data_IF_016036488872
#
_entry.id   IF_016036488872
#
_cell.length_a   1.000
_cell.length_b   1.000
_cell.length_c   1.000
_cell.angle_alpha   90.00
_cell.angle_beta   90.00
_cell.angle_gamma   90.00
#
_symmetry.space_group_name_H-M   'P 1'
#
loop_
_entity.id
_entity.type
_entity.pdbx_description
1 polymer ?
#
# COMPACT_ATOMS: atom_id res chain seq x y z
N UNK A 1 -19.16 -22.60 -9.40
CA UNK A 1 -18.98 -22.32 -7.75
C UNK A 1 -18.86 -21.24 -6.94
N UNK A 2 -19.80 -21.36 -6.20
CA UNK A 2 -19.87 -19.68 -5.87
C UNK A 2 -19.36 -19.22 -5.10
N UNK A 3 -18.19 -18.50 -5.00
CA UNK A 3 -17.48 -17.61 -3.67
C UNK A 3 -18.12 -17.69 -2.65
N UNK A 4 -18.08 -17.82 -1.34
CA UNK A 4 -18.55 -17.25 -0.42
C UNK A 4 -17.70 -15.89 -0.46
N UNK A 5 -19.09 -15.04 -0.14
CA UNK A 5 -18.75 -13.45 0.31
C UNK A 5 -17.90 -13.51 1.17
N UNK A 6 -16.82 -12.80 1.13
CA UNK A 6 -15.85 -12.29 2.50
C UNK A 6 -16.77 -12.27 3.74
N UNK A 7 -17.71 -11.14 3.63
CA UNK A 7 -18.25 -10.82 4.35
C UNK A 7 -19.47 -11.94 5.07
N UNK A 8 -19.78 -13.03 4.54
CA UNK A 8 -20.43 -14.01 4.93
C UNK A 8 -19.45 -14.45 5.93
N UNK A 9 -18.12 -15.02 5.54
CA UNK A 9 -17.20 -15.68 5.92
C UNK A 9 -17.20 -15.47 7.43
N UNK A 10 -16.93 -13.96 7.35
CA UNK A 10 -16.59 -13.16 8.66
C UNK A 10 -17.80 -13.34 9.33
N UNK A 11 -18.91 -13.23 9.58
CA UNK A 11 -20.04 -13.73 9.76
C UNK A 11 -20.49 -15.01 10.95
N UNK A 12 -19.63 -16.15 10.17
CA UNK A 12 -19.65 -17.74 10.40
C UNK A 12 -18.43 -17.38 11.74
N UNK A 13 -17.56 -17.00 11.04
CA UNK A 13 -16.31 -17.01 12.27
C UNK A 13 -16.67 -16.27 13.45
N UNK A 14 -17.26 -15.15 13.22
CA UNK A 14 -17.86 -14.37 14.38
C UNK A 14 -18.41 -15.42 15.09
N UNK A 15 -20.06 -15.56 14.84
CA UNK A 15 -20.56 -16.88 15.26
C UNK A 15 -20.63 -18.15 15.95
N UNK A 16 -19.21 -18.72 15.32
CA UNK A 16 -18.70 -19.56 15.97
C UNK A 16 -18.11 -19.68 17.10
N UNK A 17 -17.56 -18.16 17.31
CA UNK A 17 -17.19 -17.91 19.05
C UNK A 17 -17.91 -18.26 19.89
N UNK A 18 -19.42 -17.86 19.67
CA UNK A 18 -20.61 -17.58 20.48
C UNK A 18 -21.62 -19.72 20.09
N UNK A 19 -21.57 -19.55 19.18
CA UNK A 19 -22.68 -20.59 18.87
C UNK A 19 -22.10 -22.47 18.16
N UNK A 20 -20.46 -22.30 17.80
CA UNK A 20 -19.66 -23.13 17.48
C UNK A 20 -20.48 -24.04 16.59
N UNK A 21 -20.93 -24.65 16.09
CA UNK A 21 -21.20 -25.50 14.66
C UNK A 21 -22.03 -25.19 14.62
N UNK A 22 -23.38 -24.51 14.95
CA UNK A 22 -24.17 -24.11 14.67
C UNK A 22 -24.48 -22.66 13.82
N UNK A 23 -23.49 -22.00 13.85
CA UNK A 23 -22.57 -20.77 12.93
C UNK A 23 -23.33 -20.37 11.75
N UNK A 24 -22.87 -22.02 11.17
CA UNK A 24 -23.35 -21.93 9.39
C UNK A 24 -24.19 -21.60 8.88
N UNK A 25 -25.63 -22.37 10.22
CA UNK A 25 -26.65 -22.50 9.86
C UNK A 25 -27.37 -21.57 9.49
N UNK A 26 -26.89 -20.73 11.02
CA UNK A 26 -27.76 -19.46 11.33
C UNK A 26 -27.45 -18.39 10.25
N UNK A 27 -25.92 -18.64 9.70
CA UNK A 27 -26.33 -17.67 8.18
C UNK A 27 -26.58 -17.97 7.16
N UNK A 28 -26.77 -19.54 7.05
CA UNK A 28 -27.40 -19.92 5.66
C UNK A 28 -28.53 -19.36 5.89
N UNK A 29 -29.24 -19.58 7.19
CA UNK A 29 -30.90 -19.17 7.06
C UNK A 29 -31.29 -17.97 6.89
N UNK A 30 -29.82 -17.07 7.32
CA UNK A 30 -30.14 -15.39 6.88
C UNK A 30 -30.11 -14.92 5.39
N UNK A 31 -29.26 -15.93 4.75
CA UNK A 31 -28.77 -15.85 3.14
C UNK A 31 -29.65 -16.19 2.38
N UNK A 32 -30.84 -17.52 2.87
CA UNK A 32 -32.00 -17.80 2.32
C UNK A 32 -32.88 -16.68 2.18
N UNK A 33 -32.74 -15.55 3.22
CA UNK A 33 -33.96 -15.24 2.82
C UNK A 33 -33.06 -13.43 2.78
N UNK A 34 -32.50 -12.66 2.75
CA UNK A 34 -31.34 -12.24 1.81
C UNK A 34 -29.67 -12.18 1.65
N UNK A 35 -29.87 -12.42 0.38
CA UNK A 35 -28.33 -12.43 0.05
C UNK A 35 -27.50 -11.43 -0.27
N UNK A 36 -26.43 -11.36 -0.24
CA UNK A 36 -25.25 -10.45 -0.39
C UNK A 36 -24.49 -10.81 -1.49
N UNK A 37 -24.40 -9.96 -2.33
CA UNK A 37 -23.76 -10.12 -3.77
C UNK A 37 -22.45 -8.83 -3.90
N UNK A 38 -21.51 -8.72 -5.20
CA UNK A 38 -21.36 -8.05 -5.42
C UNK A 38 -21.53 -6.23 -5.56
N UNK A 39 -23.20 -5.66 -5.96
CA UNK A 39 -23.77 -5.04 -6.26
C UNK A 39 -24.00 -4.49 -4.47
N UNK A 40 -24.44 -5.14 -3.93
CA UNK A 40 -25.07 -5.17 -2.19
C UNK A 40 -24.57 -3.44 -2.12
N UNK A 41 -25.10 -2.75 -1.70
CA UNK A 41 -24.97 -1.56 -0.78
C UNK A 41 -24.87 -1.98 0.85
N UNK A 42 -24.48 -0.45 1.59
CA UNK A 42 -24.56 -0.66 2.84
C UNK A 42 -25.85 -0.97 3.90
N UNK A 43 -26.67 -0.35 2.79
CA UNK A 43 -28.02 -0.71 3.77
C UNK A 43 -28.67 -2.49 3.13
N UNK A 44 -28.10 -2.85 2.16
CA UNK A 44 -27.73 -4.44 2.12
C UNK A 44 -27.48 -5.20 3.34
N UNK A 45 -26.53 -5.02 3.25
CA UNK A 45 -25.16 -5.82 4.09
C UNK A 45 -26.25 -5.39 6.05
N UNK A 46 -26.85 -4.08 6.43
CA UNK A 46 -27.41 -3.63 7.55
C UNK A 46 -28.53 -4.81 8.08
N UNK A 47 -29.60 -4.87 6.53
CA UNK A 47 -30.48 -5.11 6.60
C UNK A 47 -30.26 -6.79 7.07
N UNK A 48 -29.37 -7.56 6.49
CA UNK A 48 -28.17 -9.07 6.63
C UNK A 48 -28.03 -8.91 8.23
N UNK A 49 -27.00 -7.88 8.37
CA UNK A 49 -27.16 -8.08 10.16
C UNK A 49 -28.27 -8.02 10.77
N UNK A 50 -28.86 -7.42 10.64
CA UNK A 50 -30.79 -6.98 11.43
C UNK A 50 -31.27 -8.36 11.52
N UNK A 51 -31.21 -9.38 10.00
CA UNK A 51 -31.93 -10.33 10.10
C UNK A 51 -31.05 -11.27 11.06
N UNK A 52 -29.27 -11.20 11.17
CA UNK A 52 -28.37 -12.29 12.00
C UNK A 52 -29.30 -11.97 13.42
N UNK A 53 -28.89 -10.62 14.01
CA UNK A 53 -29.58 -10.35 15.19
C UNK A 53 -30.80 -11.01 16.07
N UNK A 54 -31.92 -10.82 15.20
CA UNK A 54 -32.88 -11.64 15.07
C UNK A 54 -33.01 -12.96 15.23
N UNK A 55 -32.04 -13.86 14.55
CA UNK A 55 -32.00 -14.73 14.75
C UNK A 55 -31.56 -15.66 16.04
N UNK A 56 -29.68 -14.54 16.49
CA UNK A 56 -29.10 -15.14 17.72
C UNK A 56 -29.72 -14.70 18.51
N UNK A 57 -30.84 -13.50 18.78
CA UNK A 57 -31.71 -13.23 19.84
C UNK A 57 -32.71 -14.31 20.52
N UNK A 58 -32.50 -15.23 19.84
CA UNK A 58 -33.48 -16.31 20.45
C UNK A 58 -32.64 -16.92 21.21
N UNK A 59 -31.37 -17.32 20.84
CA UNK A 59 -30.09 -17.76 21.20
C UNK A 59 -29.63 -17.66 22.31
N UNK A 60 -29.06 -16.29 22.24
CA UNK A 60 -27.99 -15.63 23.24
C UNK A 60 -28.86 -14.70 24.01
N UNK A 61 -30.16 -14.63 23.71
CA UNK A 61 -31.08 -13.22 24.52
C UNK A 61 -30.70 -11.94 24.23
N UNK A 62 -31.36 -10.60 23.86
CA UNK A 62 -31.32 -9.66 23.28
C UNK A 62 -30.17 -8.88 23.31
N UNK A 63 -29.59 -8.94 24.70
CA UNK A 63 -28.29 -7.61 24.63
C UNK A 63 -27.01 -8.41 23.98
N UNK A 64 -26.95 -9.46 23.88
CA UNK A 64 -25.92 -10.23 24.15
C UNK A 64 -25.86 -10.32 22.30
N UNK A 65 -26.94 -10.76 21.76
CA UNK A 65 -27.22 -10.37 20.28
C UNK A 65 -26.69 -8.55 19.30
N UNK A 66 -27.32 -8.20 19.84
CA UNK A 66 -26.96 -6.52 20.45
C UNK A 66 -25.50 -5.86 20.29
N UNK A 67 -24.61 -6.61 20.74
CA UNK A 67 -23.39 -6.45 20.91
C UNK A 67 -22.61 -7.01 19.95
N UNK A 68 -23.13 -8.73 19.47
CA UNK A 68 -22.71 -9.13 18.07
C UNK A 68 -22.93 -8.41 17.00
N UNK A 69 -24.20 -8.34 16.54
CA UNK A 69 -24.81 -7.41 16.24
C UNK A 69 -24.21 -5.65 15.72
N UNK A 70 -23.80 -5.14 16.65
CA UNK A 70 -23.21 -4.11 16.73
C UNK A 70 -21.47 -4.01 15.97
N UNK A 71 -20.82 -5.21 15.97
CA UNK A 71 -19.70 -6.03 15.69
C UNK A 71 -19.98 -6.05 14.22
N UNK A 72 -20.68 -6.95 13.45
CA UNK A 72 -21.15 -7.17 12.53
C UNK A 72 -20.96 -5.64 11.35
N UNK A 73 -21.97 -4.73 11.88
CA UNK A 73 -22.60 -3.43 11.19
C UNK A 73 -20.94 -3.09 11.42
N UNK A 74 -20.48 -2.80 11.98
CA UNK A 74 -19.23 -1.94 12.04
C UNK A 74 -18.18 -2.58 11.56
N UNK A 75 -18.05 -3.97 10.98
CA UNK A 75 -17.52 -4.75 9.98
C UNK A 75 -17.77 -4.54 8.43
N UNK A 76 -19.36 -4.56 8.65
CA UNK A 76 -20.24 -4.55 7.11
C UNK A 76 -19.53 -2.73 6.90
N UNK A 77 -19.21 -1.78 7.72
CA UNK A 77 -18.91 -0.51 7.35
C UNK A 77 -17.50 -0.83 6.42
N UNK A 78 -16.46 -1.33 7.06
CA UNK A 78 -15.69 -1.22 6.68
C UNK A 78 -15.11 -2.17 5.21
N UNK A 79 -15.90 -3.27 5.11
CA UNK A 79 -16.67 -3.95 3.85
C UNK A 79 -16.68 -3.04 2.71
N UNK A 80 -17.53 -2.29 2.93
CA UNK A 80 -18.36 -1.43 2.15
C UNK A 80 -17.33 -0.45 1.95
N UNK A 81 -16.49 0.29 2.25
CA UNK A 81 -15.31 1.02 2.37
C UNK A 81 -14.63 0.68 1.76
N UNK A 82 -13.93 -0.60 1.93
CA UNK A 82 -12.96 -1.53 0.81
C UNK A 82 -13.61 -1.72 -0.40
N UNK A 83 -15.25 -1.79 -0.85
CA UNK A 83 -15.71 -2.83 -2.11
C UNK A 83 -16.00 -1.43 -2.91
N UNK A 84 -16.08 -0.22 -2.36
CA UNK A 84 -15.67 1.06 -2.78
C UNK A 84 -14.31 1.28 -3.82
N UNK A 85 -14.78 0.50 -5.13
CA UNK A 85 -13.56 1.04 -6.08
C UNK A 85 -13.81 2.01 -6.42
N UNK A 86 -13.02 3.35 -6.19
CA UNK A 86 -13.22 4.15 -6.60
C UNK A 86 -13.81 4.60 -7.93
N UNK A 87 -15.11 5.04 -8.16
CA UNK A 87 -15.66 5.23 -9.48
C UNK A 87 -14.51 5.83 -10.28
N UNK A 88 -14.24 5.45 -11.46
CA UNK A 88 -12.81 6.26 -12.09
C UNK A 88 -13.13 7.63 -12.84
N UNK A 89 -12.28 8.04 -11.58
CA UNK A 89 -12.61 9.25 -11.64
C UNK A 89 -11.77 10.37 -12.89
N UNK A 90 -11.43 9.27 -14.11
CA UNK A 90 -11.01 9.57 -14.59
C UNK A 90 -11.44 8.62 -16.25
N UNK A 91 -11.63 8.88 -17.22
CA UNK A 91 -11.76 8.01 -18.46
C UNK A 91 -10.72 7.55 -18.91
N UNK A 92 -10.81 5.90 -19.24
CA UNK A 92 -9.84 5.04 -19.38
C UNK A 92 -8.18 5.65 -20.89
N UNK A 93 -9.07 6.99 -21.48
CA UNK A 93 -8.25 7.20 -21.95
C UNK A 93 -7.17 7.99 -21.47
N UNK A 94 -7.66 9.18 -20.25
CA UNK A 94 -6.97 9.99 -19.83
C UNK A 94 -6.08 9.15 -18.50
N UNK A 95 -6.35 8.10 -18.16
CA UNK A 95 -5.43 7.14 -17.40
C UNK A 95 -4.23 6.60 -18.28
N UNK A 96 -4.31 6.53 -19.46
CA UNK A 96 -3.18 6.17 -19.97
C UNK A 96 -2.35 7.84 -20.69
N UNK A 97 -2.85 8.43 -20.51
CA UNK A 97 -2.08 9.14 -20.88
C UNK A 97 -1.42 9.62 -19.89
N UNK A 98 -1.85 9.67 -18.43
CA UNK A 98 -1.44 10.09 -17.24
C UNK A 98 -0.29 8.91 -17.17
N UNK A 99 -0.10 7.93 -17.55
CA UNK A 99 0.46 6.92 -17.19
C UNK A 99 1.74 7.23 -18.05
N UNK A 100 1.72 7.79 -19.18
CA UNK A 100 2.19 7.97 -20.44
C UNK A 100 3.09 9.12 -20.12
N UNK A 101 2.77 10.30 -19.35
CA UNK A 101 3.58 11.38 -18.89
C UNK A 101 4.15 11.12 -17.41
N UNK A 102 3.78 10.31 -16.56
CA UNK A 102 4.61 9.63 -15.32
C UNK A 102 5.87 8.75 -15.65
N UNK A 103 6.01 7.99 -17.21
CA UNK A 103 7.17 7.53 -18.02
C UNK A 103 7.83 8.04 -18.48
N UNK A 104 7.54 9.55 -18.77
CA UNK A 104 8.52 10.25 -19.18
C UNK A 104 9.15 11.65 -18.14
N UNK A 105 8.16 11.74 -17.18
CA UNK A 105 8.12 12.68 -15.97
C UNK A 105 8.66 11.99 -14.65
N UNK A 106 9.69 11.54 -14.07
CA UNK A 106 9.67 10.91 -13.12
C UNK A 106 9.16 11.62 -11.70
N UNK A 107 9.96 12.85 -11.85
CA UNK A 107 9.48 14.13 -10.77
C UNK A 107 8.54 15.74 -11.70
N UNK A 108 7.29 15.40 -12.05
CA UNK A 108 6.88 17.18 -12.57
C UNK A 108 7.27 17.90 -11.85
N UNK A 109 7.49 19.03 -11.58
CA UNK A 109 7.21 20.50 -10.99
C UNK A 109 5.71 20.86 -11.12
N UNK A 110 5.37 21.56 -10.56
CA UNK A 110 4.22 22.19 -10.38
C UNK A 110 3.65 22.72 -11.89
N UNK A 111 4.67 23.61 -12.83
CA UNK A 111 4.26 24.27 -13.82
C UNK A 111 3.40 22.75 -14.48
N UNK A 112 4.61 22.02 -15.02
CA UNK A 112 4.38 20.79 -15.64
C UNK A 112 2.93 19.89 -15.33
N UNK A 113 2.48 19.50 -14.00
CA UNK A 113 0.90 19.53 -13.87
C UNK A 113 -0.05 19.90 -14.36
N UNK A 114 0.10 21.61 -14.08
CA UNK A 114 -0.49 22.44 -14.30
C UNK A 114 -0.84 22.06 -15.81
N UNK A 115 0.35 22.76 -16.62
CA UNK A 115 0.33 22.36 -17.65
C UNK A 115 -0.47 20.74 -18.53
N UNK A 116 -0.40 19.80 -18.06
CA UNK A 116 -0.99 18.37 -18.51
C UNK A 116 -1.87 18.09 -17.75
N UNK A 117 -2.33 18.94 -16.71
CA UNK A 117 -3.99 19.16 -15.99
C UNK A 117 -4.74 19.65 -17.24
N UNK A 118 -4.22 21.14 -17.66
CA UNK A 118 -4.93 21.47 -18.96
C UNK A 118 -4.70 21.29 -20.03
N UNK A 119 -4.05 20.71 -20.51
CA UNK A 119 -4.20 19.42 -21.91
C UNK A 119 -4.99 18.37 -21.71
N UNK A 120 -5.09 17.84 -20.67
CA UNK A 120 -6.10 16.70 -19.99
C UNK A 120 -7.62 17.02 -19.89
N UNK A 121 -8.00 18.09 -19.59
CA UNK A 121 -9.23 18.75 -18.97
C UNK A 121 -9.97 18.94 -20.86
N UNK A 122 -8.57 19.67 -21.91
CA UNK A 122 -9.78 20.02 -22.93
C UNK A 122 -9.31 18.89 -23.46
N UNK A 123 -8.89 17.81 -23.64
CA UNK A 123 -8.82 16.61 -24.32
C UNK A 123 -9.89 15.80 -24.44
N UNK A 124 -10.04 15.57 -23.18
CA UNK A 124 -11.41 14.88 -22.31
C UNK A 124 -12.24 15.19 -21.28
N UNK A 125 -12.57 16.18 -21.18
CA UNK A 125 -13.28 17.02 -20.38
C UNK A 125 -12.84 16.39 -19.03
N UNK A 126 -13.73 16.88 -18.39
CA UNK A 126 -13.66 16.96 -16.67
C UNK A 126 -13.41 17.76 -15.93
N UNK A 127 -13.61 18.12 -14.13
CA UNK A 127 -12.69 19.02 -13.73
C UNK A 127 -11.59 19.42 -13.36
N UNK A 128 -10.90 20.23 -13.93
CA UNK A 128 -9.26 20.85 -14.00
C UNK A 128 -8.73 20.24 -12.20
N UNK A 129 -9.30 20.44 -11.27
CA UNK A 129 -9.37 20.56 -9.87
C UNK A 129 -8.96 18.63 -9.47
N UNK A 130 -9.95 17.86 -9.95
CA UNK A 130 -9.85 16.29 -9.89
C UNK A 130 -8.83 15.87 -10.34
N UNK A 131 -9.14 16.17 -11.73
CA UNK A 131 -7.97 15.75 -12.54
C UNK A 131 -5.93 16.18 -11.89
N UNK A 132 -6.02 17.17 -11.73
CA UNK A 132 -4.98 17.69 -11.00
C UNK A 132 -4.98 16.71 -9.52
N UNK A 133 -5.72 16.91 -8.76
CA UNK A 133 -5.61 16.05 -7.59
C UNK A 133 -5.05 14.55 -8.01
N UNK A 134 -5.50 14.06 -8.79
CA UNK A 134 -5.52 12.20 -9.76
C UNK A 134 -3.93 12.06 -9.93
N UNK A 135 -3.33 13.35 -10.69
CA UNK A 135 -1.73 13.49 -11.11
C UNK A 135 -0.78 13.74 -9.76
N UNK A 136 -1.77 14.47 -9.32
CA UNK A 136 -0.39 14.70 -7.65
C UNK A 136 -0.51 13.11 -7.24
N UNK A 137 -1.30 12.57 -7.31
CA UNK A 137 -1.81 10.97 -6.43
C UNK A 137 -0.49 10.02 -6.96
N UNK A 138 -1.08 9.80 -8.31
CA UNK A 138 0.23 8.90 -8.94
C UNK A 138 0.99 9.20 -9.39
N UNK A 139 1.61 10.51 -9.30
CA UNK A 139 3.19 11.26 -8.77
C UNK A 139 3.92 10.31 -7.60
N UNK A 140 2.70 10.67 -6.27
CA UNK A 140 3.54 10.38 -5.12
C UNK A 140 3.56 8.92 -4.83
N UNK A 141 2.50 8.20 -5.83
CA UNK A 141 2.78 6.81 -5.66
C UNK A 141 4.24 6.13 -6.37
N UNK A 142 4.00 7.01 -7.88
CA UNK A 142 5.36 6.64 -8.51
C UNK A 142 6.15 6.84 -7.86
N UNK A 143 6.61 8.28 -7.40
CA UNK A 143 7.97 8.17 -5.90
C UNK A 143 7.92 7.48 -4.66
N UNK A 144 7.19 7.01 -4.55
CA UNK A 144 7.12 6.03 -3.58
C UNK A 144 7.46 4.38 -3.96
N UNK A 145 7.14 4.08 -5.14
CA UNK A 145 7.48 3.09 -5.31
C UNK A 145 8.85 2.62 -5.98
N UNK A 146 9.48 3.78 -6.78
CA UNK A 146 10.51 4.10 -7.31
C UNK A 146 11.77 3.89 -5.84
N UNK A 147 11.45 4.68 -4.72
CA UNK A 147 12.20 4.95 -3.78
C UNK A 147 12.19 3.74 -3.09
N UNK A 148 10.74 2.63 -3.20
CA UNK A 148 11.10 1.48 -2.48
C UNK A 148 11.64 0.29 -3.62
N UNK A 149 11.98 0.63 -4.89
CA UNK A 149 12.87 -0.66 -5.81
C UNK A 149 14.40 -0.13 -5.38
N UNK A 150 14.80 1.68 -5.31
CA UNK A 150 15.87 1.99 -5.48
C UNK A 150 16.93 1.06 -4.14
N UNK A 151 15.33 1.10 -3.02
CA UNK A 151 16.00 0.28 -1.44
C UNK A 151 16.02 -0.82 -1.72
N UNK A 152 15.27 -1.62 -2.19
CA UNK A 152 15.42 -3.08 -2.41
C UNK A 152 16.61 -3.56 -3.25
N UNK A 153 16.62 -2.74 -4.18
CA UNK A 153 18.55 -3.08 -5.22
C UNK A 153 19.35 -2.95 -4.57
N UNK A 154 19.79 -1.68 -3.66
CA UNK A 154 20.75 -1.69 -2.74
C UNK A 154 21.14 -2.69 -1.77
N UNK A 155 19.79 -3.31 -1.27
CA UNK A 155 19.57 -4.42 -0.24
C UNK A 155 20.08 -5.38 -0.56
N UNK A 156 19.33 -6.24 -2.06
CA UNK A 156 20.28 -6.56 -2.88
C UNK A 156 21.36 -6.86 -3.33
N UNK A 157 22.14 -5.92 -3.10
CA UNK A 157 23.31 -5.44 -3.68
C UNK A 157 24.18 -5.92 -2.48
N UNK A 158 23.98 -5.35 -1.06
CA UNK A 158 24.46 -5.19 -0.05
C UNK A 158 24.55 -6.82 0.47
N UNK A 159 23.11 -7.87 0.11
CA UNK A 159 23.08 -8.95 0.40
C UNK A 159 24.33 -9.65 -0.56
N UNK A 160 24.20 -9.66 -1.98
CA UNK A 160 25.09 -10.01 -2.71
C UNK A 160 26.93 -10.02 -2.69
N UNK A 161 26.92 -8.43 -2.01
CA UNK A 161 28.39 -8.49 -1.59
C UNK A 161 28.89 -9.49 -0.50
N UNK A 162 28.07 -9.50 0.53
CA UNK A 162 28.23 -10.62 1.61
C UNK A 162 28.15 -12.17 1.35
N UNK A 163 27.46 -12.42 0.28
CA UNK A 163 27.08 -14.23 -0.32
C UNK A 163 27.37 -13.93 -1.36
N UNK A 164 28.09 -14.40 -2.67
CA UNK A 164 28.11 -14.33 -3.78
C UNK A 164 27.69 -15.40 -4.24
N UNK A 165 27.19 -16.61 -3.31
CA UNK A 165 26.55 -17.54 -4.02
C UNK A 165 25.54 -17.98 -2.78
N UNK A 166 24.11 -17.14 -2.20
CA UNK A 166 23.46 -17.20 -1.46
C UNK A 166 22.54 -18.67 -1.17
N UNK A 167 22.34 -19.18 -0.56
CA UNK A 167 21.63 -20.25 -0.56
C UNK A 167 20.08 -19.86 -0.49
N UNK A 168 19.03 -20.83 -0.13
CA UNK A 168 17.76 -20.56 -0.22
C UNK A 168 17.43 -20.16 1.11
N UNK A 169 18.03 -20.76 1.98
CA UNK A 169 17.65 -19.85 3.46
C UNK A 169 18.22 -18.74 3.55
N UNK A 170 19.61 -18.32 2.86
CA UNK A 170 19.60 -17.00 2.82
C UNK A 170 18.80 -15.76 2.11
N UNK A 171 18.49 -16.48 1.19
CA UNK A 171 17.31 -15.84 0.53
C UNK A 171 15.79 -15.34 1.28
N UNK A 172 15.49 -16.88 1.75
CA UNK A 172 14.33 -16.55 2.25
C UNK A 172 14.35 -15.87 3.76
N UNK A 173 15.49 -15.74 4.14
CA UNK A 173 15.71 -14.58 5.90
C UNK A 173 15.90 -13.21 4.95
N UNK A 174 16.43 -12.95 4.00
CA UNK A 174 16.64 -11.92 3.05
C UNK A 174 14.63 -11.07 3.37
N UNK A 175 14.54 -11.95 2.12
CA UNK A 175 12.54 -11.78 2.14
C UNK A 175 12.26 -10.67 3.55
N UNK A 176 12.33 -12.13 4.24
CA UNK A 176 11.75 -11.84 5.91
C UNK A 176 12.40 -10.30 6.31
N UNK A 177 13.58 -9.80 6.27
CA UNK A 177 14.07 -9.28 6.73
C UNK A 177 13.63 -7.37 5.86
N UNK A 178 13.26 -8.09 4.54
CA UNK A 178 12.47 -6.55 3.86
C UNK A 178 11.24 -6.71 3.70
N UNK A 179 10.88 -7.78 4.23
CA UNK A 179 9.02 -7.42 4.93
C UNK A 179 9.03 -6.38 6.41
N UNK A 180 9.53 -6.90 7.20
CA UNK A 180 9.95 -5.88 8.51
C UNK A 180 10.18 -4.95 8.25
N UNK A 181 10.80 -4.47 7.14
CA UNK A 181 11.23 -3.22 6.44
C UNK A 181 9.73 -2.12 6.05
N UNK A 182 8.94 -3.09 5.53
CA UNK A 182 7.82 -2.36 5.35
C UNK A 182 8.03 -2.03 3.76
N UNK A 183 8.61 -3.20 3.06
CA UNK A 183 8.50 -2.48 1.58
C UNK A 183 7.64 -3.41 1.10
N UNK A 184 7.02 -2.73 -0.44
CA UNK A 184 6.30 -3.61 -0.97
C UNK A 184 6.63 -3.97 -2.17
N UNK A 185 6.76 -5.31 -2.28
CA UNK A 185 7.05 -6.17 -3.52
C UNK A 185 6.51 -8.42 -3.47
N UNK A 186 6.52 -8.78 -4.22
CA UNK A 186 6.41 -10.15 -4.48
C UNK A 186 7.54 -10.82 -3.92
N UNK A 187 7.40 -11.82 -3.49
CA UNK A 187 8.04 -12.80 -3.23
C UNK A 187 8.73 -13.41 -4.17
N UNK A 188 8.34 -13.97 -5.05
CA UNK A 188 8.84 -14.80 -6.29
C UNK A 188 9.42 -13.66 -7.13
N UNK A 189 8.93 -12.56 -7.70
CA UNK A 189 9.62 -11.40 -8.33
C UNK A 189 11.19 -11.16 -7.60
N UNK A 190 11.01 -11.06 -6.51
CA UNK A 190 12.04 -10.82 -5.58
C UNK A 190 12.88 -11.58 -5.74
N UNK A 191 12.41 -12.41 -5.56
CA UNK A 191 13.94 -13.98 -5.57
C UNK A 191 14.39 -13.98 -7.45
N UNK A 192 13.52 -13.43 -8.44
CA UNK A 192 14.10 -13.51 -9.55
C UNK A 192 15.09 -12.15 -9.76
N UNK A 193 14.67 -10.99 -8.98
CA UNK A 193 15.99 -9.79 -9.09
C UNK A 193 17.17 -10.42 -8.89
N UNK A 194 16.98 -11.34 -7.50
CA UNK A 194 17.88 -11.57 -6.75
C UNK A 194 18.66 -12.23 -7.98
N UNK A 195 18.48 -13.40 -8.19
CA UNK A 195 19.17 -14.75 -9.15
C UNK A 195 19.41 -13.66 -10.52
N UNK A 196 19.19 -12.45 -11.29
CA UNK A 196 19.26 -12.19 -12.09
C UNK A 196 20.49 -11.14 -11.82
N UNK A 197 20.53 -10.61 -10.75
CA UNK A 197 21.62 -10.12 -10.17
C UNK A 197 22.70 -10.61 -10.01
N UNK A 198 22.98 -11.65 -9.29
CA UNK A 198 23.62 -12.54 -9.05
C UNK A 198 24.28 -13.07 -10.54
N UNK A 199 23.80 -13.54 -11.02
CA UNK A 199 24.25 -14.13 -12.43
C UNK A 199 24.90 -12.82 -13.49
N UNK A 200 24.09 -11.45 -13.24
CA UNK A 200 25.04 -10.37 -13.89
C UNK A 200 26.22 -9.94 -13.22
N UNK A 201 26.45 -10.01 -12.03
CA UNK A 201 27.81 -10.23 -11.28
C UNK A 201 28.51 -11.02 -11.53
N UNK A 202 28.13 -12.15 -12.02
CA UNK A 202 29.38 -13.44 -12.03
C UNK A 202 29.91 -13.13 -13.45
N UNK A 203 29.04 -12.61 -14.75
CA UNK A 203 29.53 -12.61 -15.86
C UNK A 203 29.94 -11.36 -16.26
N UNK A 204 29.66 -10.12 -15.65
CA UNK A 204 30.12 -8.48 -15.43
C UNK A 204 30.49 -7.96 -14.43
N UNK A 205 30.66 -8.36 -13.41
CA UNK A 205 31.07 -7.79 -12.22
C UNK A 205 30.31 -6.75 -11.66
N UNK A 206 30.89 -6.19 -10.49
CA UNK A 206 29.67 -5.29 -9.64
C UNK A 206 29.27 -4.20 -10.63
N UNK A 207 28.00 -3.93 -10.14
CA UNK A 207 26.92 -2.68 -10.96
C UNK A 207 27.26 -1.99 -9.77
N UNK A 208 27.89 -0.58 -9.86
CA UNK A 208 27.75 0.42 -8.96
C UNK A 208 26.27 0.73 -9.24
N UNK A 209 25.42 1.08 -8.74
CA UNK A 209 23.56 1.20 -8.83
C UNK A 209 23.82 2.64 -8.65
N UNK A 210 24.33 3.50 -9.66
CA UNK A 210 24.52 4.77 -10.30
C UNK A 210 23.49 5.07 -11.27
N UNK A 211 22.14 5.61 -10.66
CA UNK A 211 21.56 6.50 -11.40
C UNK A 211 21.08 7.40 -10.75
N UNK A 212 21.70 9.05 -10.84
CA UNK A 212 21.32 9.82 -10.76
C UNK A 212 19.86 9.99 -10.75
N UNK A 213 18.93 9.82 -10.11
CA UNK A 213 17.64 9.94 -10.96
C UNK A 213 17.16 11.84 -9.85
N UNK A 214 16.26 12.31 -10.62
CA UNK A 214 16.11 13.11 -10.06
C UNK A 214 15.01 13.20 -8.35
N UNK A 215 14.42 11.59 -8.47
CA UNK A 215 14.28 10.99 -6.91
C UNK A 215 15.46 11.03 -6.08
N UNK A 216 16.77 10.29 -6.67
CA UNK A 216 17.97 10.58 -5.12
C UNK A 216 18.20 12.25 -5.22
N UNK A 217 17.87 12.90 -5.57
CA UNK A 217 18.14 14.36 -5.34
C UNK A 217 17.34 14.59 -4.44
N UNK A 218 15.63 14.08 -4.16
CA UNK A 218 14.85 14.56 -3.52
C UNK A 218 15.41 13.83 -1.97
N UNK A 219 15.54 12.97 -2.46
CA UNK A 219 15.82 11.85 -1.47
C UNK A 219 16.83 12.45 -0.54
N UNK A 220 18.30 12.77 -0.81
CA UNK A 220 19.34 13.42 -0.53
C UNK A 220 18.28 15.12 0.52
N UNK A 221 18.00 15.44 -0.43
CA UNK A 221 17.37 16.40 0.45
C UNK A 221 16.49 16.67 1.15
N UNK A 222 16.03 15.48 1.22
CA UNK A 222 14.85 14.97 2.32
C UNK A 222 15.67 14.73 3.70
N UNK A 223 16.76 13.57 3.35
CA UNK A 223 17.57 13.08 4.59
C UNK A 223 18.42 14.16 4.84
N UNK A 224 19.11 15.49 4.15
CA UNK A 224 19.81 16.22 4.71
C UNK A 224 19.45 17.73 5.42
N UNK A 225 17.71 17.64 5.16
CA UNK A 225 16.88 18.29 5.79
C UNK A 225 16.16 18.62 7.27
N UNK A 226 16.83 18.75 8.26
CA UNK A 226 16.09 17.70 9.30
C UNK A 226 14.99 18.88 9.81
N UNK A 227 15.04 20.40 9.48
CA UNK A 227 14.22 21.29 9.75
C UNK A 227 13.30 20.74 8.78
N UNK A 228 11.49 21.03 9.14
CA UNK A 228 10.41 20.78 7.93
C UNK A 228 10.05 22.54 7.44
N UNK A 229 10.95 23.45 8.02
CA UNK A 229 9.69 24.26 7.23
C UNK A 229 11.42 24.52 6.06
N UNK A 230 12.55 24.75 6.61
CA UNK A 230 13.55 24.89 5.31
C UNK A 230 13.28 23.57 4.60
N UNK A 231 12.70 22.24 4.76
CA UNK A 231 12.26 21.87 4.08
C UNK A 231 11.27 22.44 2.72
N UNK A 232 10.57 22.79 3.45
CA UNK A 232 8.91 23.24 2.93
C UNK A 232 9.63 24.50 1.62
N UNK A 233 10.58 25.35 2.54
CA UNK A 233 11.04 26.28 1.88
C UNK A 233 12.09 25.69 0.55
N UNK A 234 12.92 24.81 0.80
CA UNK A 234 13.48 24.42 -0.90
C UNK A 234 12.33 23.36 -1.60
N UNK A 235 11.70 22.60 -1.27
CA UNK A 235 10.36 21.71 -1.91
C UNK A 235 9.61 22.94 -2.88
N UNK A 236 9.25 23.91 -2.00
CA UNK A 236 8.35 25.39 -2.81
C UNK A 236 9.13 26.00 -4.09
N UNK A 237 10.70 26.08 -3.65
CA UNK A 237 11.52 26.68 -4.66
C UNK A 237 11.93 25.93 -6.09
N UNK A 238 11.60 24.15 -5.58
CA UNK A 238 11.74 24.13 -6.64
C UNK A 238 10.79 23.18 -7.35
N UNK A 239 9.35 24.20 -7.21
CA UNK A 239 8.10 23.77 -7.77
C UNK A 239 7.35 22.12 -7.07
N UNK A 240 8.02 21.79 -6.21
CA UNK A 240 7.91 20.32 -5.56
C UNK A 240 6.70 20.58 -4.17
N UNK A 241 6.10 21.36 -4.25
CA UNK A 241 5.39 21.87 -2.95
C UNK A 241 3.90 20.69 -2.69
N UNK A 242 3.74 20.41 -4.15
CA UNK A 242 2.02 19.47 -4.08
C UNK A 242 2.95 17.91 -3.11
N UNK A 243 4.12 17.57 -3.12
CA UNK A 243 4.58 16.76 -1.83
C UNK A 243 4.36 16.86 -0.57
N UNK A 244 4.16 18.19 -0.09
CA UNK A 244 3.92 18.24 0.84
C UNK A 244 2.33 19.36 0.92
N UNK A 245 1.60 18.98 0.19
CA UNK A 245 0.28 19.67 0.55
C UNK A 245 -1.06 18.61 0.64
N UNK A 246 -2.11 18.31 1.45
CA UNK A 246 -2.79 17.68 1.41
C UNK A 246 -4.03 18.76 1.29
N UNK A 247 -5.44 18.26 1.70
CA UNK A 247 -7.05 18.87 1.52
C UNK A 247 -7.29 19.73 2.59
N UNK A 248 -6.43 19.58 3.93
CA UNK A 248 -5.81 20.52 5.20
C UNK A 248 -4.90 21.49 4.97
N UNK A 249 -4.01 21.86 4.10
CA UNK A 249 -3.31 22.59 3.30
C UNK A 249 -1.78 21.63 3.72
N UNK A 250 -0.85 22.76 4.80
CA UNK A 250 0.56 22.13 4.50
C UNK A 250 0.62 20.79 4.91
N UNK A 251 1.23 19.35 5.02
CA UNK A 251 1.13 18.23 5.43
C UNK A 251 2.11 17.46 4.84
N UNK A 252 3.34 16.83 5.93
CA UNK A 252 4.35 16.83 5.69
C UNK A 252 4.46 14.94 5.71
N UNK A 253 3.31 14.21 5.42
CA UNK A 253 3.24 13.28 5.79
C UNK A 253 3.43 12.03 4.34
N UNK A 254 3.34 12.69 3.62
CA UNK A 254 4.24 12.03 2.28
C UNK A 254 5.46 11.79 2.43
N UNK A 255 6.11 13.05 2.99
CA UNK A 255 7.62 13.22 2.47
C UNK A 255 7.97 11.78 3.75
N UNK A 256 7.31 12.38 5.40
CA UNK A 256 7.75 11.33 6.21
C UNK A 256 7.79 9.90 5.80
N UNK A 257 6.64 9.62 4.96
CA UNK A 257 6.38 8.34 4.37
C UNK A 257 7.63 7.66 3.67
N UNK A 258 8.41 8.78 2.41
CA UNK A 258 9.25 8.64 1.90
C UNK A 258 10.41 8.42 2.61
N UNK A 259 11.07 9.12 3.91
CA UNK A 259 11.90 9.14 4.56
C UNK A 259 12.02 7.51 5.66
N UNK A 260 11.02 7.37 6.00
CA UNK A 260 10.27 5.80 6.85
C UNK A 260 11.01 4.37 5.54
N UNK A 261 10.10 4.36 4.33
CA UNK A 261 11.16 3.78 3.14
C UNK A 261 12.50 3.85 3.67
N UNK A 262 13.45 5.26 3.42
CA UNK A 262 14.42 4.88 3.05
C UNK A 262 15.42 4.48 4.74
N UNK A 263 15.04 4.59 5.16
CA UNK A 263 15.67 4.53 6.63
C UNK A 263 14.67 3.77 7.83
N UNK A 264 14.92 2.61 7.61
CA UNK A 264 14.21 2.21 9.26
C UNK A 264 14.89 2.16 10.12
N UNK A 265 14.53 2.22 11.54
CA UNK A 265 15.04 2.71 12.63
C UNK A 265 16.22 1.62 12.72
N UNK A 266 17.64 2.09 12.54
CA UNK A 266 18.14 0.76 12.64
C UNK A 266 18.52 -0.32 13.74
N UNK A 267 18.05 0.59 14.69
CA UNK A 267 17.79 -0.02 16.30
C UNK A 267 16.50 -0.86 16.30
N UNK A 268 15.53 -0.88 15.51
CA UNK A 268 14.19 -1.97 15.93
C UNK A 268 14.53 -2.97 14.50
N UNK A 269 15.51 -2.27 13.46
CA UNK A 269 15.51 -3.69 13.01
C UNK A 269 16.92 -4.34 13.28
N UNK A 270 17.64 -3.82 13.66
CA UNK A 270 18.63 -4.71 14.21
C UNK A 270 18.56 -5.47 15.37
N UNK A 271 17.85 -5.27 16.30
CA UNK A 271 17.46 -5.67 17.20
C UNK A 271 16.45 -6.93 17.21
N UNK A 272 15.41 -6.25 16.21
CA UNK A 272 14.58 -7.79 15.79
C UNK A 272 15.56 -8.72 15.27
N UNK A 273 15.91 -8.65 14.07
CA UNK A 273 17.24 -9.45 13.46
C UNK A 273 18.03 -10.91 14.39
N UNK A 274 18.63 -9.74 15.63
CA UNK A 274 19.03 -10.62 16.43
C UNK A 274 18.31 -11.47 17.34
N UNK A 275 17.47 -10.71 17.87
CA UNK A 275 16.26 -11.97 18.29
C UNK A 275 15.79 -12.81 17.35
N UNK A 276 15.62 -12.79 16.38
CA UNK A 276 15.00 -14.04 15.00
C UNK A 276 16.60 -14.77 14.77
N UNK A 277 17.35 -14.67 15.21
CA UNK A 277 18.89 -15.28 14.68
C UNK A 277 19.08 -15.10 13.45
N UNK A 278 19.09 -14.07 12.74
CA UNK A 278 19.29 -13.23 11.71
C UNK A 278 20.41 -12.42 11.72
N UNK A 279 21.26 -12.71 12.74
CA UNK A 279 22.45 -11.71 12.81
C UNK A 279 23.60 -11.80 11.41
N UNK A 280 23.16 -13.11 10.98
CA UNK A 280 23.98 -13.13 9.58
C UNK A 280 23.81 -11.64 8.63
N UNK A 281 22.92 -11.32 8.55
CA UNK A 281 21.91 -10.03 7.37
C UNK A 281 22.05 -8.48 8.32
N UNK A 282 22.72 -8.61 9.46
CA UNK A 282 23.29 -7.13 10.07
C UNK A 282 24.48 -7.00 9.30
N UNK A 283 24.82 -5.97 8.40
CA UNK A 283 26.04 -4.43 8.51
C UNK A 283 26.77 -4.49 9.45
N UNK A 284 27.96 -4.48 9.52
CA UNK A 284 28.90 -4.77 10.67
C UNK A 284 29.54 -2.94 10.60
N UNK A 285 28.55 -1.79 9.98
CA UNK A 285 28.67 -0.54 9.46
C UNK A 285 28.86 -0.10 10.55
#
# INVERSE_FOLDING_TARGET
MVESNEFERYCIQTLVIYFGHLAGGIVNNVKAKKSLNDGSNISDYKEFVDLLEINISTLAGKNKANDIGNTLRNKALDFVEKQKKPEPILNSGMEKEINTFLDKNTLPTERDIADYTKYLTLKYGGQAKNVEKEIIEKVKNQIKKTISQNRIKGEINDLLARFQEPTKTDIDDFIHYLHLSKLVFEDDELRDEVEKERLYRKFHGPQDTVIPSQINELVNLIKNTTNKDALSKKLRKQELSYLIKDESGVSDKSVSEFVKLMTPSENDTRDTLEDLGLKHLISDK
#
